data_IF_472323128782
#
_entry.id   IF_472323128782
#
_cell.length_a   1.000
_cell.length_b   1.000
_cell.length_c   1.000
_cell.angle_alpha   90.00
_cell.angle_beta   90.00
_cell.angle_gamma   90.00
#
_symmetry.space_group_name_H-M   'P 1'
#
loop_
_entity.id
_entity.type
_entity.pdbx_description
1 polymer ?
#
# COMPACT_ATOMS: atom_id res chain seq x y z
N UNK A 1 15.87 8.73 -5.19
CA UNK A 1 15.76 10.53 -5.31
C UNK A 1 15.73 11.34 -4.09
N UNK A 2 16.01 12.43 -4.03
CA UNK A 2 16.54 13.23 -2.98
C UNK A 2 15.50 14.53 -3.18
N UNK A 3 14.49 15.28 -2.72
CA UNK A 3 14.40 17.00 -2.67
C UNK A 3 14.29 17.72 -1.54
N UNK A 4 15.03 18.59 -1.73
CA UNK A 4 15.64 19.50 -0.82
C UNK A 4 13.73 20.76 -0.61
N UNK A 5 13.29 20.20 0.44
CA UNK A 5 12.17 21.27 0.59
C UNK A 5 12.48 22.45 1.37
N UNK A 6 13.41 22.17 2.36
CA UNK A 6 14.02 23.52 3.08
C UNK A 6 14.60 24.40 2.14
N UNK A 7 15.71 24.15 1.50
CA UNK A 7 15.95 25.01 -0.01
C UNK A 7 14.90 25.46 -1.02
N UNK A 8 13.95 24.58 -1.16
CA UNK A 8 12.95 24.96 -1.74
C UNK A 8 11.73 26.32 -1.19
N UNK A 9 11.55 25.84 0.15
CA UNK A 9 10.76 27.30 0.44
C UNK A 9 11.25 28.12 0.69
N UNK A 10 12.96 28.31 0.97
CA UNK A 10 13.72 29.42 1.56
C UNK A 10 14.15 29.91 -0.41
N UNK A 11 14.48 29.85 -1.00
CA UNK A 11 14.91 30.48 -2.59
C UNK A 11 13.95 29.40 -3.87
N UNK A 12 12.82 28.79 -3.77
CA UNK A 12 12.06 28.29 -5.22
C UNK A 12 11.38 29.49 -5.66
N UNK A 13 11.66 29.53 -7.17
CA UNK A 13 10.65 30.48 -7.35
C UNK A 13 10.10 30.29 -8.83
N UNK A 14 10.21 29.00 -9.14
CA UNK A 14 9.90 27.92 -10.02
C UNK A 14 9.15 26.60 -9.80
N UNK A 15 7.93 25.90 -9.99
CA UNK A 15 7.71 24.99 -10.06
C UNK A 15 8.97 23.79 -9.90
N UNK A 16 9.26 22.99 -9.21
CA UNK A 16 9.85 21.61 -9.26
C UNK A 16 9.07 20.75 -9.70
N UNK A 17 10.09 19.91 -11.16
CA UNK A 17 9.04 18.94 -11.50
C UNK A 17 10.05 17.98 -11.46
N UNK A 18 9.74 16.52 -11.64
CA UNK A 18 10.81 15.20 -11.19
C UNK A 18 9.93 14.14 -11.52
N UNK A 19 10.25 13.39 -13.05
CA UNK A 19 10.03 12.27 -12.99
C UNK A 19 10.76 10.85 -12.67
N UNK A 20 10.51 9.84 -12.05
CA UNK A 20 11.48 9.10 -12.17
C UNK A 20 10.74 7.36 -11.72
N UNK A 21 11.63 6.43 -11.70
CA UNK A 21 11.02 5.13 -12.16
C UNK A 21 11.68 4.69 -10.38
N UNK A 22 10.71 4.17 -9.73
CA UNK A 22 10.78 3.29 -8.25
C UNK A 22 11.18 1.89 -8.27
N UNK A 23 12.26 1.29 -8.17
CA UNK A 23 12.51 -0.08 -8.15
C UNK A 23 12.02 -0.75 -6.92
N UNK A 24 10.76 -1.35 -6.59
CA UNK A 24 10.43 -2.51 -5.13
C UNK A 24 10.36 -3.36 -5.77
N UNK A 25 10.98 -4.22 -6.31
CA UNK A 25 11.23 -5.45 -6.90
C UNK A 25 12.01 -6.54 -5.33
N UNK A 26 12.62 -5.83 -4.54
CA UNK A 26 13.09 -6.47 -3.28
C UNK A 26 12.69 -5.92 -1.96
N UNK A 27 11.33 -4.93 -2.31
CA UNK A 27 10.68 -4.19 -1.24
C UNK A 27 9.80 -5.83 -0.48
N UNK A 28 9.67 -5.30 1.18
CA UNK A 28 8.69 -6.45 1.66
C UNK A 28 7.09 -5.60 1.33
N UNK A 29 6.32 -6.03 0.68
CA UNK A 29 5.03 -5.27 0.22
C UNK A 29 4.05 -5.95 1.16
N UNK A 30 3.91 -6.93 2.30
CA UNK A 30 3.26 -7.84 3.02
C UNK A 30 2.58 -8.92 2.33
N UNK A 31 2.98 -9.24 0.75
CA UNK A 31 2.12 -10.61 -0.10
C UNK A 31 1.93 -10.50 -1.24
N UNK A 32 2.39 -9.69 -1.78
CA UNK A 32 2.40 -8.59 -3.24
C UNK A 32 3.97 -8.37 -3.44
N UNK A 33 4.26 -8.58 -5.01
CA UNK A 33 5.02 -7.49 -5.47
C UNK A 33 4.83 -7.10 -6.50
N UNK A 34 6.01 -6.11 -6.72
CA UNK A 34 6.34 -5.39 -8.06
C UNK A 34 7.60 -5.39 -8.67
N UNK A 35 7.07 -6.31 -9.94
CA UNK A 35 7.77 -6.54 -10.79
C UNK A 35 8.44 -5.84 -11.62
N UNK A 36 7.64 -4.83 -11.99
CA UNK A 36 7.99 -3.69 -13.24
C UNK A 36 8.30 -2.63 -12.02
N UNK A 37 9.46 -1.38 -12.20
CA UNK A 37 9.69 -0.23 -12.15
C UNK A 37 8.40 0.59 -11.76
N UNK A 38 7.93 1.19 -10.76
CA UNK A 38 6.96 2.14 -10.59
C UNK A 38 6.83 3.57 -11.53
N UNK A 39 5.76 4.49 -11.64
CA UNK A 39 6.47 5.41 -12.97
C UNK A 39 5.59 6.59 -11.97
N UNK A 40 6.81 7.68 -11.56
CA UNK A 40 6.38 8.56 -10.22
C UNK A 40 6.31 9.61 -11.09
N UNK A 41 5.42 10.68 -10.96
CA UNK A 41 5.80 11.70 -11.32
C UNK A 41 5.41 12.77 -10.26
N UNK A 42 6.63 13.94 -9.85
CA UNK A 42 6.43 14.54 -8.18
C UNK A 42 6.47 15.80 -8.98
N UNK A 43 5.53 16.63 -8.49
CA UNK A 43 5.71 18.51 -8.42
C UNK A 43 6.04 19.09 -7.59
N UNK A 44 6.35 20.35 -7.26
CA UNK A 44 6.34 20.97 -5.77
C UNK A 44 5.97 22.33 -5.93
N UNK A 45 5.41 23.29 -6.18
CA UNK A 45 4.64 24.06 -6.08
C UNK A 45 4.48 25.40 -4.89
N UNK A 46 5.34 26.52 -4.85
CA UNK A 46 5.54 27.28 -3.39
C UNK A 46 4.93 28.34 -3.36
N UNK A 47 3.85 28.16 -2.20
CA UNK A 47 2.59 28.91 -2.38
C UNK A 47 2.72 30.04 -1.22
N UNK A 48 1.73 31.30 -0.53
CA UNK A 48 2.32 32.12 0.02
C UNK A 48 3.03 31.71 1.60
N UNK A 49 2.21 30.51 1.82
CA UNK A 49 2.31 30.11 3.14
C UNK A 49 3.18 29.03 3.51
N UNK A 50 3.56 27.97 2.31
CA UNK A 50 4.58 26.98 2.26
C UNK A 50 4.70 26.78 0.96
N UNK A 51 4.57 25.19 0.77
CA UNK A 51 4.95 24.40 -0.42
C UNK A 51 3.95 23.38 -0.60
N UNK A 52 3.15 23.10 -1.58
CA UNK A 52 2.27 22.18 -2.20
C UNK A 52 3.41 21.04 -3.15
N UNK A 53 3.25 19.88 -2.42
CA UNK A 53 3.80 18.77 -3.15
C UNK A 53 2.78 18.12 -3.47
N UNK A 54 3.03 17.39 -5.09
CA UNK A 54 1.86 16.59 -5.98
C UNK A 54 3.00 15.41 -5.87
N UNK A 55 2.30 14.04 -5.35
CA UNK A 55 2.84 13.09 -6.01
C UNK A 55 2.08 11.84 -6.80
N UNK A 56 2.65 11.38 -8.22
CA UNK A 56 1.94 10.70 -9.12
C UNK A 56 2.30 9.09 -9.19
N UNK A 57 1.68 8.42 -8.25
CA UNK A 57 2.22 6.60 -8.58
C UNK A 57 1.66 5.89 -9.63
N UNK A 58 2.37 5.25 -10.35
CA UNK A 58 1.67 3.96 -11.44
C UNK A 58 2.26 2.96 -10.73
N UNK A 59 1.74 1.82 -10.76
CA UNK A 59 2.32 0.82 -10.17
C UNK A 59 1.69 -0.68 -10.40
N UNK A 60 1.84 -1.48 -11.41
CA UNK A 60 2.24 -2.84 -11.25
C UNK A 60 1.81 -3.52 -10.48
N UNK A 61 1.19 -4.76 -9.73
CA UNK A 61 0.88 -5.23 -8.34
C UNK A 61 0.61 -6.74 -8.57
N UNK A 62 1.49 -7.58 -8.83
CA UNK A 62 1.29 -8.64 -8.68
C UNK A 62 1.01 -9.66 -7.13
N UNK A 63 -0.03 -10.35 -7.21
CA UNK A 63 -0.46 -11.13 -5.92
C UNK A 63 -0.46 -12.55 -6.44
N UNK A 64 -0.99 -12.83 -5.23
CA UNK A 64 -2.40 -13.99 -5.08
C UNK A 64 -3.67 -13.63 -4.31
N UNK A 65 -5.16 -14.09 -5.15
CA UNK A 65 -5.77 -14.15 -4.51
C UNK A 65 -6.34 -14.88 -2.78
N UNK A 66 -6.13 -14.03 -1.96
CA UNK A 66 -6.02 -14.57 -0.16
C UNK A 66 -7.09 -15.55 -0.13
N UNK A 67 -8.12 -15.69 -1.65
CA UNK A 67 -9.39 -16.76 -0.87
C UNK A 67 -9.02 -17.97 -1.53
N UNK A 68 -8.29 -18.05 -2.95
CA UNK A 68 -8.26 -19.28 -3.98
C UNK A 68 -7.19 -19.50 -4.61
N UNK A 69 -5.88 -18.53 -3.92
CA UNK A 69 -4.35 -18.61 -4.60
C UNK A 69 -4.47 -18.29 -5.91
N UNK A 70 -5.04 -17.83 -6.55
CA UNK A 70 -4.84 -17.98 -7.72
C UNK A 70 -4.23 -16.41 -8.54
N UNK A 71 -3.02 -16.51 -9.09
CA UNK A 71 -2.52 -15.42 -9.63
C UNK A 71 -3.53 -14.40 -9.71
N UNK A 72 -3.21 -13.07 -9.66
CA UNK A 72 -3.54 -11.64 -10.01
C UNK A 72 -3.02 -10.38 -10.17
N UNK A 73 -3.10 -9.90 -10.83
CA UNK A 73 -2.50 -8.32 -11.44
C UNK A 73 -3.39 -7.02 -11.30
N UNK A 74 -2.53 -6.16 -10.39
CA UNK A 74 -3.68 -4.86 -10.01
C UNK A 74 -2.67 -3.81 -10.90
N UNK A 75 -3.29 -3.18 -11.41
CA UNK A 75 -3.02 -1.60 -11.71
C UNK A 75 -3.55 -0.66 -10.66
N UNK A 76 -2.11 0.17 -10.02
CA UNK A 76 -2.62 1.42 -9.39
C UNK A 76 -2.03 2.43 -10.07
N UNK A 77 -3.22 3.39 -9.68
CA UNK A 77 -2.84 4.67 -10.35
C UNK A 77 -3.26 6.20 -9.25
N UNK A 78 -2.53 6.45 -8.53
CA UNK A 78 -3.10 7.14 -7.36
C UNK A 78 -2.15 8.27 -7.76
N UNK A 79 -2.78 9.53 -6.91
CA UNK A 79 -1.96 11.00 -6.24
C UNK A 79 -2.35 11.62 -5.17
N UNK A 80 -1.29 11.84 -4.73
CA UNK A 80 -1.42 12.49 -3.41
C UNK A 80 -0.64 14.14 -3.19
N UNK A 81 -1.05 14.57 -2.02
CA UNK A 81 -1.03 15.56 -1.97
C UNK A 81 -0.96 16.21 -0.74
N UNK A 82 0.56 16.83 -0.47
CA UNK A 82 0.93 17.51 0.86
C UNK A 82 1.20 18.78 0.89
N UNK A 83 0.76 19.62 2.19
CA UNK A 83 1.20 20.96 2.36
C UNK A 83 2.06 21.20 2.81
N UNK A 84 3.39 21.79 3.03
CA UNK A 84 4.44 21.53 4.13
C UNK A 84 4.89 23.41 4.28
N UNK A 85 4.76 23.93 5.51
CA UNK A 85 5.23 25.07 5.79
C UNK A 85 6.75 24.84 6.30
N UNK A 86 7.68 25.63 6.69
CA UNK A 86 9.03 26.01 7.06
C UNK A 86 8.69 24.84 8.71
N UNK A 87 8.05 25.27 9.25
CA UNK A 87 8.31 25.29 10.89
C UNK A 87 7.54 23.45 10.93
N UNK A 88 6.91 22.81 9.93
CA UNK A 88 6.48 20.93 10.05
C UNK A 88 7.83 20.58 9.82
N UNK A 89 8.66 20.90 9.10
CA UNK A 89 10.21 20.21 8.58
C UNK A 89 10.96 20.53 10.53
N UNK A 90 10.26 20.95 11.55
CA UNK A 90 10.75 21.11 12.76
C UNK A 90 9.95 20.36 13.53
N UNK A 91 8.51 19.57 13.53
CA UNK A 91 7.83 18.86 14.12
C UNK A 91 8.51 17.68 14.13
N UNK A 92 8.64 17.04 14.97
CA UNK A 92 8.73 15.52 15.16
C UNK A 92 8.10 14.17 14.58
N UNK A 93 7.07 15.02 14.73
CA UNK A 93 5.87 14.25 14.19
C UNK A 93 5.15 14.40 12.72
N UNK A 94 6.22 14.88 12.01
CA UNK A 94 6.14 15.10 10.78
C UNK A 94 6.19 14.35 10.06
N UNK A 95 5.19 13.62 8.96
CA UNK A 95 4.92 12.36 8.48
C UNK A 95 5.70 11.76 7.26
N UNK A 96 6.36 12.96 6.72
CA UNK A 96 7.07 12.80 5.38
C UNK A 96 8.38 12.52 5.71
N UNK A 97 8.51 11.46 4.70
CA UNK A 97 10.10 10.82 5.08
C UNK A 97 11.55 11.73 4.68
N UNK A 98 11.58 12.67 5.56
CA UNK A 98 12.97 13.74 5.46
C UNK A 98 13.98 13.26 6.38
N UNK A 99 15.18 13.56 5.80
CA UNK A 99 15.99 13.54 6.76
C UNK A 99 16.27 14.85 7.86
N UNK A 100 17.16 14.62 8.73
CA UNK A 100 17.55 15.96 9.84
C UNK A 100 17.60 17.22 8.98
N UNK A 101 17.84 17.45 7.78
CA UNK A 101 18.41 18.46 6.91
C UNK A 101 17.39 19.18 6.08
N UNK A 102 15.84 18.28 6.19
CA UNK A 102 14.83 18.65 5.78
C UNK A 102 15.03 18.23 3.89
N UNK A 103 15.48 16.91 3.53
CA UNK A 103 15.31 16.66 2.31
C UNK A 103 14.44 15.35 2.30
N UNK A 104 13.51 15.57 1.45
CA UNK A 104 12.53 14.28 1.32
C UNK A 104 13.22 13.36 0.80
N UNK A 105 13.26 11.78 0.92
CA UNK A 105 13.70 10.78 -0.15
C UNK A 105 12.23 10.60 -0.50
N UNK A 106 11.98 10.73 -2.39
CA UNK A 106 11.27 10.75 -2.80
C UNK A 106 10.66 9.21 -3.72
N UNK A 107 11.70 8.36 -3.45
CA UNK A 107 11.41 6.62 -3.85
C UNK A 107 10.83 6.05 -2.26
N UNK A 108 11.60 6.74 -0.96
CA UNK A 108 10.87 6.44 0.02
C UNK A 108 8.80 6.41 0.20
N UNK A 109 9.06 7.85 -0.14
CA UNK A 109 7.63 8.19 -0.43
C UNK A 109 6.64 7.49 -1.02
N UNK A 110 7.20 7.44 -2.10
CA UNK A 110 6.21 6.40 -3.15
C UNK A 110 6.11 4.95 -2.52
N UNK A 111 7.26 4.55 -1.94
CA UNK A 111 7.19 3.12 -1.52
C UNK A 111 6.02 3.09 -0.23
N UNK A 112 5.87 4.17 0.81
CA UNK A 112 5.04 4.27 1.95
C UNK A 112 3.61 4.41 1.28
N UNK A 113 3.65 4.88 0.37
CA UNK A 113 2.24 5.74 -0.31
C UNK A 113 1.68 4.48 -0.72
N UNK A 114 2.44 3.63 -1.91
CA UNK A 114 1.93 2.41 -2.67
C UNK A 114 1.53 1.24 -1.48
N UNK A 115 2.42 1.42 -0.23
CA UNK A 115 1.59 0.30 1.03
C UNK A 115 0.56 1.02 1.74
N UNK A 116 0.23 2.05 1.61
CA UNK A 116 -0.75 2.41 2.25
C UNK A 116 -2.22 2.48 1.17
N UNK A 117 -1.93 2.41 -0.35
CA UNK A 117 -2.67 2.38 -1.27
C UNK A 117 -3.32 0.82 -1.59
N UNK A 118 -2.39 -0.07 -1.48
CA UNK A 118 -2.48 -1.35 -1.71
C UNK A 118 -3.48 -2.32 -0.34
N UNK A 119 -4.40 -2.90 -0.96
CA UNK A 119 -5.06 -3.49 0.30
C UNK A 119 -4.07 -4.69 1.11
N UNK A 120 -4.52 -5.06 1.89
CA UNK A 120 -3.47 -5.98 2.88
C UNK A 120 -4.16 -7.29 2.11
N UNK A 121 -5.24 -7.12 1.75
CA UNK A 121 -6.52 -8.53 1.28
C UNK A 121 -6.72 -8.45 0.05
N UNK A 122 -5.46 -8.79 -1.21
CA UNK A 122 -6.50 -9.08 -2.58
C UNK A 122 -7.47 -9.90 -3.13
N UNK A 123 -8.80 -10.34 -3.93
CA UNK A 123 -9.28 -10.94 -3.78
C UNK A 123 -9.45 -10.87 -5.44
N UNK A 124 -9.23 -11.96 -6.26
CA UNK A 124 -10.12 -11.66 -8.21
C UNK A 124 -11.01 -11.46 -7.90
N UNK A 125 -11.85 -11.84 -7.39
CA UNK A 125 -13.14 -11.17 -7.50
C UNK A 125 -13.94 -10.85 -6.20
N UNK A 126 -14.57 -9.91 -6.23
CA UNK A 126 -15.48 -9.63 -4.85
C UNK A 126 -16.43 -10.97 -4.17
N UNK A 127 -16.89 -11.70 -5.14
CA UNK A 127 -17.46 -13.07 -4.82
C UNK A 127 -16.58 -13.98 -4.94
N UNK A 128 -15.38 -14.24 -4.33
CA UNK A 128 -14.59 -15.11 -4.75
C UNK A 128 -14.87 -16.17 -3.12
N UNK A 129 -15.13 -17.30 -3.78
CA UNK A 129 -15.28 -18.38 -2.66
C UNK A 129 -14.58 -18.86 -2.03
N UNK A 130 -13.38 -18.92 -2.66
CA UNK A 130 -12.72 -19.13 -1.98
C UNK A 130 -12.30 -20.84 -2.33
N UNK A 131 -11.25 -21.83 -1.82
CA UNK A 131 -11.06 -23.50 -1.99
C UNK A 131 -12.28 -23.94 -1.15
N UNK A 132 -11.94 -24.93 -1.10
CA UNK A 132 -13.39 -25.82 -0.76
C UNK A 132 -11.78 -26.66 0.45
N UNK A 133 -12.23 -26.79 1.48
CA UNK A 133 -11.89 -27.09 3.13
C UNK A 133 -11.67 -28.49 3.29
N UNK A 134 -12.03 -29.52 2.11
CA UNK A 134 -12.23 -30.63 2.17
C UNK A 134 -11.10 -31.39 0.95
N UNK A 135 -11.21 -30.67 -0.40
CA UNK A 135 -10.78 -31.27 -1.64
C UNK A 135 -9.96 -30.45 -1.85
N UNK A 136 -9.66 -29.13 -1.59
CA UNK A 136 -8.45 -27.88 -1.86
C UNK A 136 -8.83 -27.35 -3.44
N UNK A 137 -9.92 -28.00 -3.72
CA UNK A 137 -10.50 -27.27 -5.36
C UNK A 137 -10.93 -25.91 -4.98
N UNK A 138 -11.24 -24.94 -5.81
CA UNK A 138 -11.83 -23.78 -6.29
C UNK A 138 -12.93 -24.36 -6.00
N UNK A 139 -13.86 -23.48 -5.26
CA UNK A 139 -15.74 -23.80 -4.73
C UNK A 139 -15.77 -23.61 -6.48
N UNK A 140 -15.87 -22.51 -7.21
CA UNK A 140 -16.32 -21.77 -8.14
C UNK A 140 -16.07 -22.78 -9.95
N UNK A 141 -15.65 -23.87 -9.78
CA UNK A 141 -15.03 -25.05 -10.65
C UNK A 141 -15.87 -25.90 -10.00
N UNK A 142 -17.11 -25.81 -9.37
CA UNK A 142 -17.90 -27.18 -9.21
C UNK A 142 -17.83 -28.23 -8.47
N UNK A 143 -17.11 -27.60 -7.58
CA UNK A 143 -17.00 -28.54 -5.84
C UNK A 143 -18.00 -29.51 -5.41
N UNK A 144 -18.41 -30.52 -5.66
CA UNK A 144 -19.39 -31.16 -5.20
C UNK A 144 -19.36 -32.06 -3.81
N UNK A 145 -18.35 -31.42 -3.13
CA UNK A 145 -18.07 -31.75 -1.40
C UNK A 145 -19.21 -30.90 -0.62
N UNK A 146 -19.94 -31.77 -0.01
CA UNK A 146 -20.57 -31.87 1.36
C UNK A 146 -20.06 -30.90 2.77
N UNK A 147 -20.10 -29.66 3.19
CA UNK A 147 -19.40 -29.86 4.53
C UNK A 147 -19.87 -31.09 5.27
N UNK A 148 -19.20 -32.15 5.58
CA UNK A 148 -19.84 -32.78 6.68
C UNK A 148 -20.39 -31.90 8.11
N UNK A 149 -21.92 -32.67 8.00
CA UNK A 149 -21.86 -32.49 9.66
C UNK A 149 -21.41 -33.15 10.69
N UNK A 150 -20.18 -32.97 10.39
CA UNK A 150 -19.61 -33.44 11.82
C UNK A 150 -18.79 -31.71 12.47
N UNK A 151 -19.67 -31.16 12.89
CA UNK A 151 -18.92 -29.76 14.09
C UNK A 151 -17.77 -30.83 14.60
N UNK A 152 -16.87 -30.57 14.38
CA UNK A 152 -15.44 -31.22 15.22
C UNK A 152 -16.02 -30.45 16.64
N UNK A 153 -16.05 -31.55 17.45
CA UNK A 153 -16.26 -31.34 18.83
C UNK A 153 -15.65 -29.30 19.08
N UNK A 154 -15.75 -28.04 19.34
CA UNK A 154 -15.39 -27.18 19.77
C UNK A 154 -13.99 -27.41 20.76
N UNK A 155 -13.10 -27.19 20.52
CA UNK A 155 -11.67 -27.88 21.27
C UNK A 155 -12.41 -27.73 22.49
N UNK A 156 -12.21 -28.32 23.72
CA UNK A 156 -12.83 -27.84 25.09
C UNK A 156 -12.11 -26.82 25.68
N UNK A 157 -10.76 -26.31 25.05
CA UNK A 157 -10.11 -24.96 25.66
C UNK A 157 -10.84 -24.10 24.77
N UNK A 158 -11.88 -23.69 24.11
CA UNK A 158 -12.67 -22.71 23.63
C UNK A 158 -13.85 -22.71 24.02
N UNK A 159 -14.54 -23.59 24.72
CA UNK A 159 -15.84 -24.18 25.19
C UNK A 159 -15.76 -22.98 26.83
N UNK A 160 -14.59 -22.19 27.19
CA UNK A 160 -14.48 -21.01 27.99
C UNK A 160 -15.31 -19.66 27.66
N UNK A 161 -14.80 -19.41 26.49
CA UNK A 161 -15.03 -18.40 25.33
C UNK A 161 -16.72 -18.49 25.00
N UNK A 162 -17.15 -19.32 25.07
CA UNK A 162 -18.52 -18.96 24.70
C UNK A 162 -19.42 -19.00 25.69
N UNK A 163 -19.26 -18.96 27.43
CA UNK A 163 -19.39 -18.57 28.31
C UNK A 163 -19.07 -17.23 28.79
N UNK A 164 -18.11 -16.63 28.12
CA UNK A 164 -18.03 -14.95 28.45
C UNK A 164 -18.78 -14.34 27.37
N UNK A 165 -19.30 -14.87 26.36
CA UNK A 165 -19.90 -14.29 25.28
C UNK A 165 -21.79 -14.12 25.63
N UNK A 166 -22.25 -15.10 26.59
CA UNK A 166 -23.73 -15.30 27.08
C UNK A 166 -23.93 -14.34 28.48
#
# INVERSE_FOLDING_TARGET
MQFDIRSFLESGRKPFEAHFEADFSKADLGGYSVNTPAVCDFTATLTEDGAELLLCVRAHIDAECARCLEPLTRDYDFTREYFVRDRDLEDPDFELPCNENGCLDLEELAYQELIFEVPAVLLCSADCQGLCPICGKKKAAGCSCQPADNAAPADARLSILKQLLS
#
